data_IF_256250997859
#
_entry.id   IF_256250997859
#
_cell.length_a   1.000
_cell.length_b   1.000
_cell.length_c   1.000
_cell.angle_alpha   90.00
_cell.angle_beta   90.00
_cell.angle_gamma   90.00
#
_symmetry.space_group_name_H-M   'P 1'
#
loop_
_entity.id
_entity.type
_entity.pdbx_description
1 polymer ?
#
# COMPACT_ATOMS: atom_id res chain seq x y z
N UNK A 1 -9.62 -16.35 -11.38
CA UNK A 1 -9.76 -14.77 -10.84
C UNK A 1 -8.10 -14.31 -10.14
N UNK A 2 -7.83 -13.32 -9.97
CA UNK A 2 -7.35 -12.51 -9.86
C UNK A 2 -7.45 -11.43 -9.05
N UNK A 3 -6.04 -10.73 -8.10
CA UNK A 3 -6.24 -9.89 -7.33
C UNK A 3 -5.25 -8.75 -7.53
N UNK A 4 -5.79 -7.76 -7.34
CA UNK A 4 -4.83 -6.60 -7.00
C UNK A 4 -4.33 -6.03 -5.70
N UNK A 5 -3.09 -5.99 -5.50
CA UNK A 5 -2.49 -5.84 -3.94
C UNK A 5 -1.74 -4.73 -3.66
N UNK A 6 -2.28 -3.73 -2.70
CA UNK A 6 -1.48 -3.15 -2.14
C UNK A 6 -0.53 -3.22 -0.60
N UNK A 7 0.51 -3.11 -0.18
CA UNK A 7 1.20 -3.85 1.34
C UNK A 7 1.81 -2.72 1.78
N UNK A 8 1.70 -2.49 2.74
CA UNK A 8 2.30 -1.08 3.35
C UNK A 8 2.74 -1.82 5.06
N UNK A 9 4.23 -2.10 5.29
CA UNK A 9 4.71 -2.63 6.33
C UNK A 9 5.34 -0.95 7.40
N UNK A 10 4.87 -1.06 8.34
CA UNK A 10 5.76 0.36 9.32
C UNK A 10 5.54 -0.03 10.54
N UNK A 11 6.71 0.59 11.42
CA UNK A 11 6.66 0.14 12.91
C UNK A 11 6.61 1.47 13.45
N UNK A 12 5.36 1.23 14.55
CA UNK A 12 5.40 2.47 15.12
C UNK A 12 4.92 3.89 14.15
N UNK A 13 4.23 3.90 13.71
CA UNK A 13 4.12 5.13 12.95
C UNK A 13 3.54 6.12 13.36
N UNK A 14 4.02 7.19 12.55
CA UNK A 14 3.36 8.52 13.84
C UNK A 14 2.42 9.51 13.40
N UNK A 15 1.84 8.65 12.18
CA UNK A 15 0.84 8.92 11.41
C UNK A 15 -0.51 8.43 11.75
N UNK A 16 -1.70 9.25 11.05
CA UNK A 16 -2.83 8.79 11.56
C UNK A 16 -3.42 7.61 10.98
N UNK A 17 -4.33 6.59 11.57
CA UNK A 17 -4.73 5.62 10.48
C UNK A 17 -5.20 5.68 9.13
N UNK A 18 -6.12 6.96 8.90
CA UNK A 18 -6.77 6.70 7.51
C UNK A 18 -5.27 7.60 6.72
N UNK A 19 -4.60 8.07 6.88
CA UNK A 19 -3.47 8.28 6.02
C UNK A 19 -2.82 6.91 5.74
N UNK A 20 -2.31 5.58 6.70
CA UNK A 20 -1.92 4.14 6.59
C UNK A 20 -2.70 3.64 5.50
N UNK A 21 -4.10 3.81 5.60
CA UNK A 21 -5.50 3.68 4.72
C UNK A 21 -5.34 3.73 3.61
N UNK A 22 -5.27 5.35 3.00
CA UNK A 22 -5.01 6.30 1.92
C UNK A 22 -3.98 5.65 1.24
N UNK A 23 -2.92 5.20 2.09
CA UNK A 23 -1.31 5.01 1.35
C UNK A 23 -1.56 3.54 0.52
N UNK A 24 -1.81 2.62 1.22
CA UNK A 24 -2.20 1.16 1.25
C UNK A 24 -3.32 1.03 -0.21
N UNK A 25 -4.28 1.82 0.12
CA UNK A 25 -5.17 1.98 -1.01
C UNK A 25 -4.88 2.44 -1.85
N UNK A 26 -3.81 3.90 -1.98
CA UNK A 26 -3.36 4.35 -3.42
C UNK A 26 -2.45 3.54 -4.14
N UNK A 27 -1.72 2.66 -2.81
CA UNK A 27 -0.58 1.54 -3.80
C UNK A 27 -1.44 -0.17 -4.72
N UNK A 28 -2.68 -0.33 -3.91
CA UNK A 28 -3.74 -0.93 -4.64
C UNK A 28 -4.35 -0.57 -5.70
N UNK A 29 -4.34 0.71 -6.06
CA UNK A 29 -4.64 1.10 -7.39
C UNK A 29 -3.49 1.45 -8.66
N UNK A 30 -2.53 2.19 -7.87
CA UNK A 30 -1.18 2.12 -8.70
C UNK A 30 -1.42 0.42 -9.44
N UNK A 31 -1.58 -0.40 -8.97
CA UNK A 31 -1.38 -2.01 -9.19
C UNK A 31 -2.58 -2.43 -10.32
N UNK A 32 -4.06 -1.59 -10.11
CA UNK A 32 -4.67 -1.89 -11.04
C UNK A 32 -4.70 -1.28 -12.06
N UNK A 33 -4.37 0.00 -12.10
CA UNK A 33 -3.92 1.18 -13.13
C UNK A 33 -2.54 0.62 -13.90
N UNK A 34 -1.78 -0.32 -13.69
CA UNK A 34 -0.53 -0.92 -14.04
C UNK A 34 -0.62 -2.27 -14.40
N UNK A 35 -1.32 -3.15 -15.35
CA UNK A 35 -1.67 -4.39 -15.68
C UNK A 35 -3.06 -5.47 -14.77
N UNK A 36 -3.12 -4.94 -13.50
CA UNK A 36 -3.29 -6.03 -12.58
C UNK A 36 -3.16 -7.01 -12.40
N UNK A 37 -3.50 -7.70 -11.35
CA UNK A 37 -2.70 -8.65 -11.08
C UNK A 37 -1.61 -9.42 -10.75
N UNK A 38 -0.69 -8.08 -9.94
CA UNK A 38 0.45 -7.61 -9.29
C UNK A 38 0.17 -7.49 -7.40
N UNK A 39 1.33 -7.25 -7.07
CA UNK A 39 1.64 -6.64 -5.66
C UNK A 39 2.20 -5.54 -5.46
N UNK A 40 2.10 -4.74 -4.87
CA UNK A 40 2.88 -3.18 -4.71
C UNK A 40 3.20 -3.25 -3.17
N UNK A 41 4.60 -3.64 -2.76
CA UNK A 41 4.84 -3.39 -1.30
C UNK A 41 5.94 -2.46 -1.03
N UNK A 42 5.72 -1.58 0.44
CA UNK A 42 6.75 -0.29 0.48
C UNK A 42 6.83 -0.68 2.42
N UNK A 43 7.97 -0.28 2.48
CA UNK A 43 8.46 -0.09 3.79
C UNK A 43 8.40 1.27 4.28
N UNK A 44 7.62 1.84 5.34
CA UNK A 44 8.05 2.85 5.56
C UNK A 44 8.60 2.58 7.17
N UNK A 45 9.88 2.61 6.94
CA UNK A 45 11.21 3.21 8.21
C UNK A 45 11.42 4.64 8.93
N UNK A 46 10.84 4.48 10.29
CA UNK A 46 10.79 5.91 10.98
C UNK A 46 12.44 5.99 10.84
N UNK A 47 13.36 6.64 10.52
CA UNK A 47 14.72 7.47 10.77
C UNK A 47 14.92 8.30 11.99
#
# INVERSE_FOLDING_TARGET
>A
ITFSVGVLTMNAPKISVDKILSTADKMMYSVKNNGKNDIKFATHVND
#
